data_IF_751315685277
#
_entry.id   IF_751315685277
#
_cell.length_a   1.000
_cell.length_b   1.000
_cell.length_c   1.000
_cell.angle_alpha   90.00
_cell.angle_beta   90.00
_cell.angle_gamma   90.00
#
_symmetry.space_group_name_H-M   'P 1'
#
loop_
_entity.id
_entity.type
_entity.pdbx_description
1 polymer ?
#
# COMPACT_ATOMS: atom_id res chain seq x y z
N UNK A 1 34.68 20.50 -30.52
CA UNK A 1 34.48 19.90 -29.03
C UNK A 1 33.95 21.29 -28.41
N UNK A 2 32.78 21.30 -27.52
CA UNK A 2 32.78 22.49 -27.10
C UNK A 2 33.36 22.38 -25.65
N UNK A 3 34.06 23.40 -24.84
CA UNK A 3 34.65 23.40 -23.44
C UNK A 3 33.61 23.24 -22.15
N UNK A 4 33.80 22.42 -21.53
CA UNK A 4 33.06 21.71 -20.59
C UNK A 4 32.91 23.34 -19.70
N UNK A 5 31.53 23.65 -19.92
CA UNK A 5 31.16 24.92 -18.77
C UNK A 5 31.46 24.65 -17.43
N UNK A 6 32.40 25.83 -16.85
CA UNK A 6 32.34 25.72 -14.91
C UNK A 6 30.68 25.48 -14.51
N UNK A 7 31.01 25.02 -13.55
CA UNK A 7 29.74 24.94 -12.21
C UNK A 7 29.01 26.10 -12.42
N UNK A 8 28.26 26.61 -12.64
CA UNK A 8 26.96 28.06 -12.31
C UNK A 8 27.04 27.62 -10.84
N UNK A 9 26.90 29.15 -10.36
CA UNK A 9 26.15 28.69 -9.02
C UNK A 9 24.77 28.53 -8.77
N UNK A 10 23.81 28.81 -9.78
CA UNK A 10 22.68 28.39 -9.68
C UNK A 10 22.04 27.25 -10.85
N UNK A 11 23.24 26.69 -10.79
CA UNK A 11 23.32 25.02 -11.21
C UNK A 11 21.86 24.20 -11.20
N UNK A 12 22.28 23.97 -10.08
CA UNK A 12 21.47 23.26 -8.83
C UNK A 12 19.99 23.24 -9.30
N UNK A 13 19.32 24.85 -8.97
CA UNK A 13 18.54 25.81 -9.06
C UNK A 13 17.53 25.46 -10.39
N UNK A 14 18.56 25.61 -11.03
CA UNK A 14 17.89 25.64 -13.00
C UNK A 14 17.60 24.50 -13.00
N UNK A 15 18.11 23.32 -12.82
CA UNK A 15 17.97 21.83 -12.98
C UNK A 15 16.97 21.49 -12.17
N UNK A 16 16.83 22.24 -10.83
CA UNK A 16 15.45 21.79 -10.14
C UNK A 16 14.19 22.40 -10.85
N UNK A 17 14.32 23.37 -11.41
CA UNK A 17 13.24 23.98 -11.83
C UNK A 17 12.66 23.32 -13.07
N UNK A 18 13.62 22.64 -13.89
CA UNK A 18 13.71 22.45 -15.24
C UNK A 18 12.86 20.70 -14.62
N UNK A 19 13.33 19.92 -13.77
CA UNK A 19 12.64 18.90 -13.32
C UNK A 19 11.38 18.99 -13.16
N UNK A 20 11.35 20.42 -12.65
CA UNK A 20 9.40 20.65 -12.29
C UNK A 20 8.97 20.86 -13.21
N UNK A 21 9.18 21.53 -14.13
CA UNK A 21 8.49 21.67 -15.34
C UNK A 21 8.20 20.69 -16.07
N UNK A 22 9.12 19.66 -16.47
CA UNK A 22 8.84 18.51 -17.29
C UNK A 22 7.92 17.14 -16.16
N UNK A 23 7.46 17.75 -14.98
CA UNK A 23 6.55 17.59 -14.10
C UNK A 23 6.95 15.97 -12.99
N UNK A 24 7.84 16.50 -12.31
CA UNK A 24 8.53 15.14 -11.30
C UNK A 24 7.75 14.88 -10.40
N UNK A 25 7.04 14.08 -10.28
CA UNK A 25 5.99 13.26 -9.54
C UNK A 25 5.74 13.40 -7.68
N UNK A 26 7.23 13.55 -7.88
CA UNK A 26 7.98 13.48 -6.28
C UNK A 26 7.76 15.09 -5.61
N UNK A 27 7.66 16.32 -6.67
CA UNK A 27 7.26 17.19 -6.15
C UNK A 27 6.05 17.34 -5.65
N UNK A 28 4.84 16.86 -6.37
CA UNK A 28 4.01 16.90 -5.40
C UNK A 28 3.61 15.68 -4.32
N UNK A 29 4.40 15.22 -3.69
CA UNK A 29 4.07 14.08 -3.21
C UNK A 29 4.89 14.87 -2.07
N UNK A 30 6.00 15.12 -2.29
CA UNK A 30 6.86 15.95 -0.87
C UNK A 30 6.09 17.22 -0.30
N UNK A 31 5.03 17.95 -1.22
CA UNK A 31 4.58 18.68 -1.10
C UNK A 31 2.94 18.91 -0.50
N UNK A 32 2.24 17.82 -0.43
CA UNK A 32 1.56 17.35 -0.84
C UNK A 32 0.98 16.57 0.86
N UNK A 33 1.78 16.05 1.07
CA UNK A 33 1.86 15.53 2.32
C UNK A 33 2.45 16.35 3.85
N UNK A 34 1.90 15.59 4.81
CA UNK A 34 2.69 16.08 6.17
C UNK A 34 3.67 15.48 6.77
N UNK A 35 4.85 15.27 6.35
CA UNK A 35 5.97 14.24 6.55
C UNK A 35 6.06 14.21 8.27
N UNK A 36 5.98 15.77 9.00
CA UNK A 36 6.10 15.74 9.93
C UNK A 36 5.11 15.17 11.26
N UNK A 37 3.84 14.65 10.72
CA UNK A 37 2.88 14.52 11.13
C UNK A 37 3.45 12.51 11.98
N UNK A 38 4.26 12.53 10.72
CA UNK A 38 4.69 11.14 11.33
C UNK A 38 5.72 11.28 12.20
N UNK A 39 6.23 12.04 12.51
CA UNK A 39 7.69 11.81 13.72
C UNK A 39 7.26 11.40 14.67
N UNK A 40 6.44 11.81 15.67
CA UNK A 40 6.31 11.22 17.15
C UNK A 40 6.06 9.84 16.93
N UNK A 41 5.77 9.38 16.05
CA UNK A 41 5.48 7.80 15.98
C UNK A 41 7.16 7.13 15.38
N UNK A 42 7.27 7.73 14.38
CA UNK A 42 8.89 7.14 14.00
C UNK A 42 9.69 7.29 15.06
N UNK A 43 9.87 8.67 15.77
CA UNK A 43 11.07 8.77 16.92
C UNK A 43 10.92 7.13 18.15
N UNK A 44 10.07 6.51 17.97
CA UNK A 44 10.26 5.50 18.89
C UNK A 44 10.91 4.75 18.59
N UNK A 45 11.48 4.34 16.93
CA UNK A 45 12.49 3.44 16.51
C UNK A 45 13.64 4.19 16.97
N UNK A 46 14.20 5.00 17.98
CA UNK A 46 15.21 5.41 18.19
C UNK A 46 15.49 4.94 19.86
N UNK A 47 14.05 5.06 20.11
CA UNK A 47 13.88 4.75 22.02
C UNK A 47 14.46 3.18 22.61
N UNK A 48 15.67 3.82 23.01
CA UNK A 48 17.06 2.85 22.99
C UNK A 48 17.84 3.30 24.20
N UNK A 49 18.14 2.47 25.32
CA UNK A 49 18.85 2.94 26.46
C UNK A 49 20.19 2.89 26.15
N UNK A 50 20.92 4.32 25.50
CA UNK A 50 22.36 4.35 25.18
C UNK A 50 23.29 4.49 25.96
N UNK A 51 23.99 3.44 26.34
CA UNK A 51 25.38 3.00 26.87
C UNK A 51 26.17 3.72 27.13
N UNK A 52 26.34 4.73 25.74
CA UNK A 52 27.53 6.29 25.83
C UNK A 52 26.30 7.08 24.53
N UNK A 53 27.19 8.24 24.83
CA UNK A 53 26.83 9.34 23.68
C UNK A 53 27.80 9.10 22.90
N UNK A 54 28.88 8.36 22.50
CA UNK A 54 29.61 7.54 21.62
C UNK A 54 28.88 7.40 20.43
N UNK A 55 29.66 7.63 19.31
CA UNK A 55 29.35 6.91 18.00
C UNK A 55 28.51 8.20 16.95
N UNK A 56 28.39 7.81 16.02
CA UNK A 56 27.70 8.46 14.67
C UNK A 56 26.10 8.39 15.20
N UNK A 57 25.23 10.08 14.98
CA UNK A 57 24.23 10.25 15.43
C UNK A 57 23.07 9.38 13.73
N UNK A 58 21.88 9.14 15.00
CA UNK A 58 21.33 8.40 14.05
C UNK A 58 20.65 9.73 12.45
N UNK A 59 20.20 8.71 11.54
CA UNK A 59 19.64 9.65 10.54
C UNK A 59 17.89 9.90 11.04
N UNK A 60 17.61 11.42 10.39
CA UNK A 60 16.24 11.24 10.77
C UNK A 60 15.25 10.41 9.95
N UNK A 61 14.79 10.34 11.43
CA UNK A 61 13.48 9.49 11.25
C UNK A 61 12.27 9.49 10.48
N UNK A 62 12.20 11.25 9.58
CA UNK A 62 11.40 11.28 8.71
C UNK A 62 11.78 11.12 7.47
N UNK A 63 13.22 11.49 7.22
CA UNK A 63 14.27 11.30 5.93
C UNK A 63 14.37 9.53 6.09
N UNK A 64 14.19 8.79 6.85
CA UNK A 64 14.38 7.38 6.52
C UNK A 64 13.05 7.03 6.07
N UNK A 65 11.79 7.37 6.73
CA UNK A 65 10.65 7.23 6.40
C UNK A 65 10.00 7.45 4.79
N UNK A 66 10.79 8.96 4.55
CA UNK A 66 10.51 8.84 2.91
C UNK A 66 11.79 8.17 2.48
N UNK A 67 12.44 7.68 2.39
CA UNK A 67 14.03 6.56 1.59
C UNK A 67 12.66 5.67 1.57
N UNK A 68 11.99 4.99 2.93
CA UNK A 68 10.85 3.70 2.75
C UNK A 68 9.72 4.15 1.09
N UNK A 69 9.54 5.05 1.44
CA UNK A 69 8.39 5.54 0.42
C UNK A 69 8.89 5.18 -1.07
N UNK A 70 9.89 6.03 -1.18
CA UNK A 70 11.09 5.87 -2.44
C UNK A 70 11.20 4.40 -3.06
N UNK A 71 11.78 3.52 -2.12
CA UNK A 71 11.87 2.43 -2.35
C UNK A 71 11.01 1.65 -2.61
N UNK A 72 9.29 1.56 -1.68
CA UNK A 72 8.54 1.29 -1.92
C UNK A 72 7.93 1.25 -3.71
N UNK A 73 7.80 3.03 -4.10
CA UNK A 73 7.37 3.25 -5.04
C UNK A 73 8.13 2.99 -6.22
N UNK A 74 9.44 2.79 -6.22
CA UNK A 74 10.24 2.53 -7.44
C UNK A 74 10.45 1.09 -7.06
N UNK A 75 10.54 0.45 -6.56
CA UNK A 75 10.40 -1.43 -6.22
C UNK A 75 11.85 -1.62 -5.84
N UNK A 76 12.73 -1.17 -5.17
CA UNK A 76 14.00 -0.65 -4.78
C UNK A 76 14.26 -1.79 -4.37
N UNK A 77 15.59 -2.44 -3.99
CA UNK A 77 16.09 -3.35 -2.95
C UNK A 77 16.89 -2.42 -2.14
N UNK A 78 17.78 -2.57 -0.91
CA UNK A 78 18.35 -1.78 0.04
C UNK A 78 19.78 -1.40 -0.87
N UNK A 79 20.22 -2.35 -1.60
CA UNK A 79 21.43 -1.73 -2.39
C UNK A 79 20.86 -0.79 -3.36
N UNK A 80 19.63 -1.22 -3.50
CA UNK A 80 19.77 -0.27 -5.09
C UNK A 80 19.08 1.21 -4.51
N UNK A 81 18.32 1.32 -3.57
CA UNK A 81 18.21 2.55 -3.53
C UNK A 81 18.94 3.41 -2.51
N UNK A 82 20.51 2.74 -1.79
CA UNK A 82 21.91 3.56 -1.81
C UNK A 82 22.07 4.17 -2.73
N UNK A 83 22.48 3.36 -3.67
CA UNK A 83 22.76 3.52 -5.15
C UNK A 83 22.38 4.87 -5.55
N UNK A 84 21.13 4.82 -5.77
CA UNK A 84 19.82 5.68 -6.36
C UNK A 84 19.51 6.97 -5.66
N UNK A 85 20.10 6.58 -4.48
CA UNK A 85 20.43 8.61 -3.27
C UNK A 85 21.22 9.15 -3.84
N UNK A 86 23.06 8.44 -3.81
CA UNK A 86 23.77 8.94 -5.18
C UNK A 86 23.47 9.76 -6.51
N UNK A 87 23.05 8.62 -6.97
CA UNK A 87 22.80 9.01 -8.75
C UNK A 87 21.41 10.06 -9.03
N UNK A 88 20.66 9.93 -8.13
CA UNK A 88 19.06 10.74 -8.73
C UNK A 88 19.07 11.84 -7.96
N UNK A 89 19.75 12.96 -8.44
CA UNK A 89 19.18 13.91 -8.25
C UNK A 89 17.12 14.50 -7.29
N UNK A 90 16.34 13.98 -8.32
CA UNK A 90 15.48 14.33 -8.08
C UNK A 90 15.04 13.22 -6.13
N UNK A 91 15.59 12.08 -5.69
CA UNK A 91 15.56 11.33 -5.09
C UNK A 91 16.22 12.30 -4.04
N UNK A 92 17.38 12.68 -4.53
CA UNK A 92 18.02 13.60 -2.55
C UNK A 92 17.53 14.93 -2.58
N UNK A 93 16.71 15.31 -3.99
CA UNK A 93 15.59 16.70 -3.40
C UNK A 93 14.09 16.35 -2.84
N UNK A 94 13.97 15.12 -3.16
CA UNK A 94 12.62 14.90 -2.01
C UNK A 94 12.63 14.22 -0.74
N UNK A 95 13.95 13.73 -0.22
CA UNK A 95 14.74 13.44 0.69
C UNK A 95 15.11 15.38 1.67
N UNK A 96 15.20 15.96 0.89
CA UNK A 96 15.99 17.24 1.63
C UNK A 96 17.76 17.00 1.37
N UNK A 97 18.32 16.03 0.96
CA UNK A 97 19.57 16.32 1.09
C UNK A 97 20.18 17.24 -0.25
N UNK A 98 21.27 17.56 0.64
CA UNK A 98 22.40 17.99 -0.68
C UNK A 98 23.52 16.88 -0.97
N UNK A 99 24.23 17.80 -1.98
CA UNK A 99 25.15 16.87 -2.90
C UNK A 99 26.14 16.44 -1.71
N UNK A 100 26.83 17.04 -0.86
CA UNK A 100 27.54 16.72 0.16
C UNK A 100 26.94 15.70 1.45
N UNK A 101 25.79 15.69 1.56
CA UNK A 101 25.29 14.92 2.35
C UNK A 101 25.34 13.51 2.66
N UNK A 102 25.30 13.25 3.74
CA UNK A 102 25.72 11.59 4.02
C UNK A 102 24.18 11.01 3.87
N UNK A 103 24.41 9.86 2.81
CA UNK A 103 23.57 9.13 2.57
C UNK A 103 23.00 8.06 3.18
N UNK A 104 22.18 7.18 3.71
CA UNK A 104 21.82 5.96 4.35
C UNK A 104 22.47 5.04 3.14
N UNK A 105 23.25 4.17 4.38
CA UNK A 105 23.54 2.76 3.39
C UNK A 105 22.39 1.64 3.81
N UNK A 106 22.65 0.62 3.07
CA UNK A 106 21.74 -0.37 2.64
C UNK A 106 21.30 -1.12 3.94
N UNK A 107 22.36 -1.15 4.85
CA UNK A 107 22.35 -1.76 6.32
C UNK A 107 21.29 -1.09 7.04
N UNK A 108 21.58 0.32 7.13
CA UNK A 108 20.78 1.28 7.84
C UNK A 108 19.45 1.37 7.53
N UNK A 109 18.83 1.59 6.20
CA UNK A 109 17.97 0.89 5.64
C UNK A 109 16.89 -0.29 6.33
N UNK A 110 17.90 -1.07 5.66
CA UNK A 110 17.30 -2.59 6.58
C UNK A 110 17.03 -2.64 8.20
N UNK A 111 18.06 -1.98 8.74
CA UNK A 111 17.52 -1.63 10.41
C UNK A 111 16.59 -0.84 10.95
N UNK A 112 16.34 0.35 9.82
CA UNK A 112 15.14 0.96 10.35
C UNK A 112 13.49 -0.07 9.99
N UNK A 113 13.84 -0.48 9.22
CA UNK A 113 12.91 -1.33 8.33
C UNK A 113 12.44 -2.22 9.43
N UNK A 114 13.29 -3.03 10.24
CA UNK A 114 13.36 -4.02 10.67
C UNK A 114 13.03 -3.56 12.32
N UNK A 115 13.55 -2.55 12.69
CA UNK A 115 13.05 -1.95 13.92
C UNK A 115 10.82 -1.57 14.14
N UNK A 116 11.03 -0.92 12.30
CA UNK A 116 9.30 -0.64 12.52
C UNK A 116 8.48 -2.09 12.22
N UNK A 117 9.14 -2.84 12.67
CA UNK A 117 8.55 -4.05 12.19
C UNK A 117 8.38 -4.52 13.53
N UNK A 118 9.54 -4.26 14.33
CA UNK A 118 9.32 -4.91 15.98
C UNK A 118 8.48 -4.08 16.65
N UNK A 119 8.15 -2.58 16.27
CA UNK A 119 7.52 -2.20 16.82
C UNK A 119 5.90 -2.12 16.15
N UNK A 120 5.57 -2.82 14.92
CA UNK A 120 4.31 -2.74 14.66
C UNK A 120 3.68 -1.39 14.19
N UNK A 121 5.34 -0.69 13.65
CA UNK A 121 4.42 0.96 13.20
C UNK A 121 3.86 1.01 11.85
N UNK A 122 4.00 0.19 11.20
CA UNK A 122 3.40 0.16 9.62
C UNK A 122 1.90 0.77 9.73
N UNK A 123 1.07 -0.14 11.03
CA UNK A 123 -0.47 0.21 11.01
C UNK A 123 -0.96 1.80 11.76
N UNK A 124 0.01 2.21 12.74
CA UNK A 124 0.28 3.42 12.93
C UNK A 124 0.23 4.39 11.93
N UNK A 125 1.54 4.34 10.88
CA UNK A 125 1.78 4.95 10.21
C UNK A 125 0.49 4.81 8.92
N UNK A 126 -0.05 4.09 8.89
CA UNK A 126 -1.08 4.00 8.00
C UNK A 126 -2.57 4.73 8.77
N UNK A 127 -2.67 4.67 9.95
CA UNK A 127 -4.00 5.26 10.67
C UNK A 127 -3.65 6.90 10.89
N UNK A 128 -1.99 7.08 11.19
CA UNK A 128 -1.76 8.62 10.89
C UNK A 128 -1.58 9.33 9.33
N UNK A 129 -2.06 8.36 8.12
CA UNK A 129 -2.19 9.11 7.18
C UNK A 129 -3.53 9.22 7.01
N UNK A 130 -4.70 8.22 7.53
CA UNK A 130 -5.76 8.67 7.34
C UNK A 130 -6.56 9.68 8.30
N UNK A 131 -6.07 10.09 8.90
CA UNK A 131 -5.99 11.42 9.81
C UNK A 131 -5.77 12.61 8.56
N UNK A 132 -4.67 12.21 8.05
CA UNK A 132 -4.20 13.45 7.25
C UNK A 132 -5.49 13.20 5.94
N UNK A 133 -6.31 12.35 5.26
CA UNK A 133 -6.97 12.39 4.62
C UNK A 133 -8.37 12.97 4.55
N UNK A 134 -8.66 12.79 6.18
CA UNK A 134 -9.93 12.99 7.02
C UNK A 134 -9.58 14.83 7.08
N UNK A 135 -8.64 15.35 7.41
CA UNK A 135 -8.16 16.78 7.51
C UNK A 135 -8.43 17.56 5.79
N UNK A 136 -8.06 16.70 4.86
CA UNK A 136 -8.15 17.06 3.62
C UNK A 136 -9.93 17.13 3.14
N UNK A 137 -10.67 16.54 3.63
CA UNK A 137 -12.20 16.40 3.35
C UNK A 137 -12.36 14.85 2.51
N UNK A 138 -11.17 13.87 3.08
CA UNK A 138 -11.09 12.75 1.31
C UNK A 138 -11.26 11.67 2.55
N UNK A 139 -13.02 11.57 3.37
CA UNK A 139 -13.47 10.77 3.99
C UNK A 139 -14.35 9.51 3.03
N UNK A 140 -14.29 8.66 3.36
CA UNK A 140 -15.09 7.18 2.22
C UNK A 140 -16.70 7.85 3.19
N UNK A 141 -17.58 8.42 2.51
CA UNK A 141 -19.13 9.00 2.81
C UNK A 141 -19.63 7.66 1.78
N UNK A 142 -19.78 7.11 0.66
CA UNK A 142 -20.38 6.46 0.15
C UNK A 142 -19.93 4.63 -0.06
N UNK A 143 -20.21 3.57 -0.60
CA UNK A 143 -19.95 2.32 -1.04
C UNK A 143 -18.36 2.03 -0.90
N UNK A 144 -18.14 0.92 -0.27
CA UNK A 144 -16.93 -0.14 0.39
C UNK A 144 -16.64 -1.03 -0.85
N UNK A 145 -15.35 -1.04 -1.05
CA UNK A 145 -15.16 -2.26 -1.90
C UNK A 145 -14.27 -3.03 -1.29
N UNK A 146 -14.44 -4.24 -0.70
CA UNK A 146 -13.46 -5.35 -0.35
C UNK A 146 -13.06 -6.36 -1.49
N UNK A 147 -11.68 -6.77 -1.63
CA UNK A 147 -11.45 -7.54 -2.66
C UNK A 147 -9.48 -7.95 -2.60
N UNK A 148 -9.35 -8.97 -2.78
CA UNK A 148 -8.13 -9.59 -2.37
C UNK A 148 -7.26 -10.38 -3.30
N UNK A 149 -6.03 -9.53 -3.41
CA UNK A 149 -5.51 -10.18 -4.52
C UNK A 149 -3.86 -11.05 -3.49
N UNK A 150 -3.58 -11.71 -4.71
CA UNK A 150 -2.09 -12.73 -3.85
C UNK A 150 -0.80 -11.69 -4.27
N UNK A 151 -0.07 -12.26 -3.34
CA UNK A 151 1.44 -11.72 -3.17
C UNK A 151 2.36 -12.85 -2.95
N UNK A 152 3.09 -13.10 -4.08
CA UNK A 152 3.87 -14.22 -4.19
C UNK A 152 5.23 -14.26 -3.49
N UNK A 153 5.73 -15.27 -3.46
CA UNK A 153 7.40 -15.17 -2.04
C UNK A 153 8.21 -16.06 -3.28
N UNK A 154 9.14 -16.63 -3.40
CA UNK A 154 9.42 -17.44 -4.03
C UNK A 154 9.57 -18.49 -3.34
N UNK A 155 9.30 -19.64 -4.36
CA UNK A 155 9.40 -20.70 -4.30
C UNK A 155 10.03 -21.62 -3.30
N UNK A 156 10.27 -22.64 -2.56
CA UNK A 156 10.80 -23.11 -1.54
C UNK A 156 10.33 -24.91 -2.48
N UNK A 157 11.68 -25.17 -2.60
CA UNK A 157 12.41 -27.02 -2.31
C UNK A 157 12.25 -27.14 -0.55
N UNK A 158 10.88 -27.98 -0.51
CA UNK A 158 10.35 -28.44 0.73
C UNK A 158 10.09 -30.02 0.57
N UNK A 159 10.69 -31.14 1.18
CA UNK A 159 10.02 -32.12 1.22
C UNK A 159 8.54 -32.50 1.21
N UNK A 160 8.14 -33.39 0.62
CA UNK A 160 6.59 -33.61 1.23
C UNK A 160 6.32 -33.77 2.51
N UNK A 161 7.21 -34.33 3.43
CA UNK A 161 6.69 -34.19 5.05
C UNK A 161 6.99 -32.98 5.63
N UNK A 162 8.41 -32.00 5.12
CA UNK A 162 8.56 -30.59 5.61
C UNK A 162 7.56 -30.15 5.08
N UNK A 163 6.31 -30.29 4.02
CA UNK A 163 5.19 -29.55 3.86
C UNK A 163 4.11 -29.76 4.63
N UNK A 164 3.86 -31.46 4.63
CA UNK A 164 3.67 -31.52 6.36
C UNK A 164 3.33 -31.28 7.38
N UNK A 165 4.26 -31.20 7.81
CA UNK A 165 4.69 -30.44 9.28
C UNK A 165 4.62 -28.74 9.20
N UNK A 166 4.89 -27.81 7.69
CA UNK A 166 4.69 -26.48 7.95
C UNK A 166 3.33 -26.28 7.60
N UNK A 167 2.38 -27.25 6.85
CA UNK A 167 0.61 -27.18 6.91
C UNK A 167 -0.02 -27.46 8.33
N UNK A 168 0.65 -28.03 9.13
CA UNK A 168 0.16 -28.53 10.35
C UNK A 168 0.56 -27.14 11.29
N UNK A 169 1.60 -26.56 11.16
CA UNK A 169 2.04 -25.09 12.01
C UNK A 169 3.18 -25.28 12.60
N UNK A 170 3.75 -26.79 12.09
CA UNK A 170 5.06 -27.01 13.06
C UNK A 170 6.10 -26.69 12.10
N UNK A 171 7.30 -26.10 12.84
CA UNK A 171 8.46 -26.56 12.16
C UNK A 171 9.19 -27.71 11.84
N UNK A 172 9.53 -28.04 10.60
CA UNK A 172 10.21 -29.29 11.11
C UNK A 172 11.50 -29.76 11.43
N UNK A 173 11.35 -30.84 12.09
CA UNK A 173 12.59 -31.01 13.19
C UNK A 173 13.76 -31.15 12.30
N UNK A 174 13.92 -31.41 11.44
CA UNK A 174 14.96 -31.46 10.88
C UNK A 174 15.99 -29.80 10.72
N UNK A 175 14.93 -28.86 10.66
CA UNK A 175 15.20 -27.49 10.48
C UNK A 175 15.72 -27.02 11.91
N UNK A 176 15.30 -27.72 13.32
CA UNK A 176 15.76 -26.83 14.43
C UNK A 176 17.05 -27.73 15.15
N UNK A 177 17.87 -28.63 14.14
CA UNK A 177 19.40 -29.11 14.36
C UNK A 177 20.61 -27.62 13.80
N UNK A 178 21.20 -27.81 14.69
CA UNK A 178 22.65 -26.61 14.94
C UNK A 178 22.78 -26.48 13.19
N UNK A 179 23.17 -27.67 12.48
CA UNK A 179 23.76 -27.57 11.00
C UNK A 179 22.65 -26.92 9.88
N UNK A 180 21.38 -26.97 10.86
CA UNK A 180 20.61 -26.38 9.54
C UNK A 180 20.06 -25.05 9.64
N UNK A 181 20.54 -24.75 10.38
CA UNK A 181 19.97 -23.16 11.12
C UNK A 181 20.49 -22.03 9.42
N UNK A 182 21.29 -22.47 9.08
CA UNK A 182 21.14 -21.33 7.99
C UNK A 182 20.30 -21.98 6.68
N UNK A 183 19.81 -22.77 6.64
CA UNK A 183 18.18 -23.21 5.65
C UNK A 183 17.18 -23.05 6.67
N UNK A 184 17.14 -23.16 7.59
CA UNK A 184 15.85 -22.85 8.28
C UNK A 184 16.17 -21.32 8.38
N UNK A 185 16.92 -19.94 8.27
CA UNK A 185 16.84 -18.62 8.24
C UNK A 185 16.35 -18.41 6.73
N UNK A 186 16.64 -18.88 5.11
CA UNK A 186 16.04 -19.11 4.76
C UNK A 186 14.34 -19.60 4.33
N UNK A 187 14.08 -20.22 4.56
CA UNK A 187 12.65 -20.70 4.83
C UNK A 187 12.17 -19.74 5.46
N UNK A 188 10.70 -19.60 4.86
CA UNK A 188 9.43 -18.82 4.78
C UNK A 188 8.50 -20.16 5.58
N UNK A 189 8.31 -20.15 7.47
CA UNK A 189 7.61 -20.85 7.66
C UNK A 189 6.01 -20.55 7.48
N UNK A 190 5.65 -19.77 7.10
CA UNK A 190 4.51 -19.03 6.80
C UNK A 190 3.74 -18.59 6.01
N UNK A 191 4.03 -18.70 4.64
CA UNK A 191 3.80 -18.91 3.18
C UNK A 191 2.92 -19.64 3.26
N UNK A 192 2.18 -20.00 2.37
CA UNK A 192 0.89 -21.35 2.17
C UNK A 192 0.63 -21.04 0.38
N UNK A 193 0.52 -22.54 0.36
CA UNK A 193 0.03 -22.96 -1.27
C UNK A 193 -2.00 -22.53 -1.12
N UNK A 194 -2.04 -22.02 -2.56
CA UNK A 194 -3.52 -22.22 -2.73
C UNK A 194 -3.75 -22.35 -4.20
N UNK A 195 -4.85 -22.82 -4.19
CA UNK A 195 -5.41 -22.85 -6.07
C UNK A 195 -6.46 -22.07 -6.22
N UNK A 196 -6.57 -20.97 -7.19
CA UNK A 196 -7.01 -19.80 -7.80
C UNK A 196 -7.91 -20.55 -9.74
N UNK A 197 -8.58 -21.09 -9.54
CA UNK A 197 -8.85 -21.09 -11.18
C UNK A 197 -8.26 -21.63 -12.27
N UNK A 198 -7.71 -22.81 -11.40
CA UNK A 198 -6.80 -23.73 -11.75
C UNK A 198 -4.89 -23.55 -11.82
N UNK A 199 -4.77 -22.36 -11.06
CA UNK A 199 -3.56 -21.77 -11.15
C UNK A 199 -3.24 -21.66 -9.36
N UNK A 200 -2.05 -21.99 -9.36
CA UNK A 200 -1.17 -22.34 -7.89
C UNK A 200 -0.54 -21.34 -7.37
N UNK A 201 -0.87 -20.46 -6.53
CA UNK A 201 -0.19 -19.26 -5.76
C UNK A 201 0.52 -20.13 -4.64
N UNK A 202 1.79 -19.29 -3.92
CA UNK A 202 2.34 -19.49 -3.08
C UNK A 202 2.87 -17.75 -2.10
N UNK A 203 2.48 -17.91 -1.15
CA UNK A 203 2.73 -16.61 -0.22
C UNK A 203 1.78 -16.13 0.63
N UNK A 204 1.75 -15.09 0.31
CA UNK A 204 0.22 -14.40 1.40
C UNK A 204 -0.86 -13.87 0.35
N UNK A 205 -2.05 -12.87 0.91
CA UNK A 205 -2.96 -11.89 0.33
C UNK A 205 -2.50 -11.04 1.20
N UNK A 206 -2.95 -9.85 0.03
CA UNK A 206 -3.35 -8.23 0.48
C UNK A 206 -4.70 -8.52 0.72
N UNK A 207 -5.91 -8.49 1.48
CA UNK A 207 -7.05 -7.67 1.70
C UNK A 207 -6.96 -6.85 1.79
N UNK A 208 -7.83 -6.01 1.06
CA UNK A 208 -8.25 -4.57 0.96
C UNK A 208 -9.66 -4.04 1.31
N UNK A 209 -9.94 -3.18 1.47
CA UNK A 209 -11.30 -2.50 1.91
C UNK A 209 -10.86 -1.22 1.35
N UNK A 210 -11.61 -0.35 -0.12
CA UNK A 210 -11.37 0.70 -0.59
C UNK A 210 -12.41 1.15 -0.99
N UNK A 211 -12.45 2.62 -0.54
CA UNK A 211 -13.77 3.30 -0.67
C UNK A 211 -14.41 3.42 -2.41
N UNK A 212 -15.16 3.69 -2.68
CA UNK A 212 -16.19 3.64 -4.00
C UNK A 212 -15.22 4.85 -4.79
N UNK A 213 -15.97 6.07 -4.04
CA UNK A 213 -15.66 7.45 -4.62
C UNK A 213 -14.06 7.75 -4.99
N UNK A 214 -13.37 7.37 -4.07
CA UNK A 214 -12.04 7.94 -4.19
C UNK A 214 -10.96 6.71 -4.33
N UNK A 215 -11.07 5.26 -4.36
CA UNK A 215 -10.32 4.33 -4.53
C UNK A 215 -8.71 4.39 -3.86
N UNK A 216 -9.45 4.72 -1.81
CA UNK A 216 -8.37 5.16 -1.13
C UNK A 216 -8.78 4.03 -0.21
N UNK A 217 -7.53 3.21 -0.07
CA UNK A 217 -7.53 1.62 0.93
C UNK A 217 -7.78 2.30 2.24
N UNK A 218 -8.90 2.09 2.90
CA UNK A 218 -9.26 2.73 4.12
C UNK A 218 -9.10 1.66 5.15
N UNK A 219 -8.33 -0.19 5.27
CA UNK A 219 -8.51 -0.93 5.84
C UNK A 219 -7.52 -2.21 4.84
N UNK A 220 -6.97 -2.99 5.86
CA UNK A 220 -5.88 -3.80 4.68
C UNK A 220 -5.49 -4.94 6.25
N UNK A 221 -5.87 -6.58 5.55
CA UNK A 221 -5.38 -7.55 5.77
C UNK A 221 -4.22 -8.05 5.37
N UNK A 222 -3.27 -8.66 5.91
CA UNK A 222 -2.59 -9.43 5.31
C UNK A 222 -2.37 -11.08 5.92
N UNK A 223 -2.59 -12.16 4.86
CA UNK A 223 -2.70 -12.99 5.49
C UNK A 223 -1.82 -14.15 5.12
N UNK A 224 -1.37 -14.94 5.34
CA UNK A 224 -1.14 -16.65 4.40
C UNK A 224 -1.94 -16.97 3.24
N UNK A 225 -1.34 -17.36 2.08
CA UNK A 225 -2.50 -17.23 0.83
C UNK A 225 -3.53 -18.40 0.80
N UNK A 226 -3.17 -19.96 1.63
CA UNK A 226 -4.54 -20.25 2.28
C UNK A 226 -5.65 -19.85 3.05
N UNK A 227 -5.50 -18.72 3.65
CA UNK A 227 -6.73 -18.03 4.16
C UNK A 227 -7.89 -17.72 3.62
N UNK A 228 -8.84 -18.29 3.86
CA UNK A 228 -9.99 -18.17 2.73
C UNK A 228 -10.77 -16.38 2.96
N UNK A 229 -10.91 -15.92 2.00
CA UNK A 229 -10.98 -14.02 2.09
C UNK A 229 -12.03 -13.75 3.03
N UNK A 230 -13.20 -14.76 3.27
CA UNK A 230 -14.21 -14.68 3.52
C UNK A 230 -14.02 -14.28 5.33
N UNK A 231 -13.15 -15.13 5.99
CA UNK A 231 -12.15 -15.39 7.20
C UNK A 231 -11.71 -13.92 8.07
N UNK A 232 -11.57 -12.74 7.05
CA UNK A 232 -11.18 -11.18 6.97
C UNK A 232 -11.68 -10.33 6.98
N UNK A 233 -13.01 -10.53 6.57
CA UNK A 233 -14.27 -9.64 5.81
C UNK A 233 -14.48 -8.50 7.02
N UNK A 234 -15.17 -9.15 8.09
CA UNK A 234 -15.19 -8.31 9.61
C UNK A 234 -14.31 -7.66 9.87
N UNK A 235 -13.08 -7.98 9.87
CA UNK A 235 -11.97 -7.07 10.21
C UNK A 235 -11.83 -6.11 9.27
N UNK A 236 -11.97 -6.10 7.66
CA UNK A 236 -11.84 -4.88 7.02
C UNK A 236 -13.21 -4.10 6.91
N UNK A 237 -14.34 -4.31 7.19
CA UNK A 237 -15.43 -3.37 7.27
C UNK A 237 -15.19 -2.24 8.42
N UNK A 238 -15.50 -1.43 7.05
CA UNK A 238 -15.18 0.16 8.03
C UNK A 238 -17.06 0.52 8.64
N UNK A 239 -17.04 0.27 9.67
CA UNK A 239 -18.64 0.29 10.51
C UNK A 239 -18.57 1.66 11.13
N UNK A 240 -18.00 2.66 10.50
CA UNK A 240 -18.37 4.33 11.04
C UNK A 240 -19.57 4.84 9.97
N UNK A 241 -20.64 5.73 10.56
CA UNK A 241 -21.76 6.37 10.19
C UNK A 241 -21.17 7.26 8.97
N UNK A 242 -21.80 7.32 8.02
CA UNK A 242 -21.97 8.59 7.39
C UNK A 242 -22.31 9.76 7.92
N UNK A 243 -21.99 10.79 7.63
CA UNK A 243 -22.92 12.19 8.05
C UNK A 243 -24.37 12.14 8.08
N UNK A 244 -24.66 11.64 7.28
CA UNK A 244 -26.69 11.45 7.19
C UNK A 244 -27.00 9.98 7.52
N UNK A 245 -26.35 9.39 8.53
CA UNK A 245 -26.88 8.30 8.81
C UNK A 245 -27.39 6.92 8.12
N UNK A 246 -26.73 6.92 6.74
CA UNK A 246 -26.89 6.18 5.54
C UNK A 246 -26.20 4.78 5.41
N UNK A 247 -27.30 3.96 5.32
CA UNK A 247 -26.20 2.95 5.02
C UNK A 247 -25.30 2.70 4.11
N UNK A 248 -23.82 2.11 4.31
CA UNK A 248 -23.18 2.56 3.45
C UNK A 248 -23.29 0.72 2.06
N UNK A 249 -23.06 0.97 1.14
CA UNK A 249 -22.72 0.10 0.08
C UNK A 249 -21.52 -1.10 0.25
N UNK A 250 -21.75 -2.31 0.39
CA UNK A 250 -20.42 -3.48 0.66
C UNK A 250 -20.52 -4.07 -0.62
N UNK A 251 -19.22 -3.72 -1.53
CA UNK A 251 -19.34 -3.87 -2.67
C UNK A 251 -18.01 -5.61 -2.53
N UNK A 252 -18.55 -6.87 -2.86
CA UNK A 252 -17.68 -7.78 -2.81
C UNK A 252 -18.02 -8.70 -3.80
N UNK A 253 -17.04 -10.18 -3.77
CA UNK A 253 -17.82 -10.97 -4.75
C UNK A 253 -18.46 -12.01 -4.05
N UNK A 254 -18.74 -13.07 -5.19
CA UNK A 254 -19.58 -14.37 -4.15
C UNK A 254 -18.69 -15.14 -3.70
N UNK A 255 -17.55 -15.03 -3.29
CA UNK A 255 -16.75 -16.17 -2.30
C UNK A 255 -16.98 -15.37 -0.93
N UNK A 256 -17.26 -13.73 -0.21
CA UNK A 256 -17.90 -13.45 0.63
C UNK A 256 -19.46 -13.28 1.03
N UNK A 257 -19.79 -14.22 -0.09
CA UNK A 257 -21.36 -14.53 0.58
C UNK A 257 -21.75 -15.63 1.44
N UNK A 258 -22.37 -15.47 2.56
CA UNK A 258 -22.95 -16.26 2.67
C UNK A 258 -24.27 -15.82 3.95
N UNK A 259 -24.99 -16.57 4.44
CA UNK A 259 -26.22 -16.34 5.15
C UNK A 259 -25.58 -15.26 6.11
N UNK A 260 -24.87 -15.72 7.14
CA UNK A 260 -24.16 -14.96 8.50
C UNK A 260 -23.74 -13.73 7.90
N UNK A 261 -23.21 -13.68 6.85
CA UNK A 261 -22.28 -12.42 6.23
C UNK A 261 -23.39 -11.17 6.14
N UNK A 262 -24.79 -12.04 5.32
CA UNK A 262 -25.96 -10.84 4.65
C UNK A 262 -26.55 -10.57 6.44
N UNK A 263 -26.64 -11.34 7.16
CA UNK A 263 -27.34 -10.91 9.09
C UNK A 263 -26.26 -10.00 9.21
N UNK A 264 -24.96 -9.93 9.50
CA UNK A 264 -24.01 -8.96 10.15
C UNK A 264 -24.05 -7.42 9.16
N UNK A 265 -24.33 -7.73 7.87
CA UNK A 265 -24.43 -6.79 7.04
C UNK A 265 -25.33 -5.84 7.73
N UNK A 266 -26.83 -6.40 7.54
CA UNK A 266 -27.85 -5.79 8.13
C UNK A 266 -27.99 -5.50 9.29
N UNK A 267 -27.14 -5.88 10.17
CA UNK A 267 -27.26 -5.56 11.98
C UNK A 267 -26.46 -4.48 12.20
N UNK A 268 -25.62 -4.79 11.15
CA UNK A 268 -24.85 -3.06 11.22
C UNK A 268 -25.15 -2.12 10.09
N UNK A 269 -26.63 -2.19 9.68
CA UNK A 269 -27.15 -1.14 8.90
C UNK A 269 -26.50 -0.85 7.49
N UNK A 270 -25.45 -1.43 6.95
CA UNK A 270 -25.10 -1.64 6.13
C UNK A 270 -25.77 -2.39 4.58
N UNK A 271 -26.15 -2.14 3.43
CA UNK A 271 -26.58 -2.79 1.81
C UNK A 271 -25.16 -3.26 1.44
N UNK A 272 -25.77 -4.69 1.69
CA UNK A 272 -25.36 -6.12 0.78
C UNK A 272 -25.39 -5.78 -0.66
N UNK A 273 -24.19 -5.68 -1.49
CA UNK A 273 -23.89 -5.29 -2.59
C UNK A 273 -22.62 -6.77 -3.21
N UNK A 274 -23.24 -8.05 -2.32
CA UNK A 274 -22.04 -8.96 -2.54
C UNK A 274 -22.89 -9.18 -3.99
N UNK A 275 -21.87 -10.08 -4.33
CA UNK A 275 -22.47 -10.94 -5.66
C UNK A 275 -23.11 -12.38 -5.23
N UNK A 276 -24.42 -12.49 -5.67
CA UNK A 276 -24.91 -13.66 -5.58
C UNK A 276 -24.06 -14.85 -6.57
N UNK A 277 -23.97 -15.60 -5.52
CA UNK A 277 -23.80 -17.21 -5.97
C UNK A 277 -24.64 -18.35 -6.62
N UNK A 278 -24.91 -18.72 -7.43
CA UNK A 278 -25.45 -19.85 -8.34
C UNK A 278 -24.97 -21.17 -7.55
N UNK A 279 -26.03 -22.36 -7.19
CA UNK A 279 -25.40 -23.28 -7.07
C UNK A 279 -25.46 -24.57 -7.51
N UNK A 280 -25.28 -25.88 -7.24
CA UNK A 280 -25.46 -26.67 -8.00
C UNK A 280 -27.05 -27.18 -7.99
N UNK A 281 -28.03 -27.20 -9.07
CA UNK A 281 -29.80 -27.17 -9.21
C UNK A 281 -30.21 -25.94 -9.21
N UNK A 282 -29.73 -24.85 -8.88
CA UNK A 282 -30.06 -23.72 -8.58
C UNK A 282 -29.26 -22.63 -9.30
N UNK A 283 -29.07 -22.45 -10.83
CA UNK A 283 -28.69 -21.49 -11.04
C UNK A 283 -29.14 -20.39 -10.99
N UNK A 284 -28.35 -19.38 -11.23
CA UNK A 284 -28.96 -18.00 -10.73
C UNK A 284 -29.65 -16.85 -12.03
N UNK A 285 -30.99 -16.85 -11.27
CA UNK A 285 -31.84 -16.39 -12.50
C UNK A 285 -31.21 -14.92 -13.61
N UNK A 286 -32.17 -14.54 -14.75
CA UNK A 286 -31.63 -13.41 -15.15
C UNK A 286 -31.41 -12.24 -14.77
N UNK A 287 -32.07 -11.99 -13.51
CA UNK A 287 -32.51 -10.49 -12.78
C UNK A 287 -31.12 -10.63 -11.93
N UNK A 288 -31.14 -11.76 -11.20
CA UNK A 288 -29.70 -12.05 -10.61
C UNK A 288 -28.54 -11.98 -11.37
N UNK A 289 -28.37 -12.28 -12.38
CA UNK A 289 -27.06 -11.64 -13.21
C UNK A 289 -27.15 -10.74 -14.00
N UNK A 290 -28.35 -9.82 -14.03
CA UNK A 290 -28.42 -8.20 -14.50
C UNK A 290 -27.58 -7.44 -13.45
N UNK A 291 -28.26 -7.64 -11.81
CA UNK A 291 -27.80 -7.54 -11.02
C UNK A 291 -26.24 -7.66 -10.32
N UNK A 292 -25.86 -8.81 -10.74
CA UNK A 292 -24.61 -9.15 -10.53
C UNK A 292 -23.51 -8.58 -11.65
N UNK A 293 -23.88 -8.14 -12.62
CA UNK A 293 -23.09 -7.28 -13.55
C UNK A 293 -22.97 -5.84 -13.10
N UNK A 294 -24.17 -5.36 -12.90
CA UNK A 294 -23.68 -4.23 -12.02
C UNK A 294 -22.95 -3.73 -11.11
N UNK A 295 -23.01 -4.54 -9.72
CA UNK A 295 -22.40 -4.74 -8.61
C UNK A 295 -20.88 -5.02 -9.41
N UNK A 296 -20.78 -5.69 -10.01
CA UNK A 296 -19.22 -6.45 -10.57
C UNK A 296 -19.04 -4.76 -11.64
N UNK A 297 -19.83 -3.97 -11.91
CA UNK A 297 -18.64 -3.03 -12.27
C UNK A 297 -18.46 -1.80 -11.08
N UNK A 298 -19.11 -1.80 -10.06
CA UNK A 298 -18.44 -1.36 -8.67
C UNK A 298 -17.38 -1.85 -8.77
N UNK A 299 -17.54 -2.94 -8.40
CA UNK A 299 -16.93 -3.95 -7.46
C UNK A 299 -15.04 -3.66 -8.47
N UNK A 300 -15.36 -4.15 -9.74
CA UNK A 300 -14.28 -3.96 -10.73
C UNK A 300 -13.23 -2.33 -10.41
N UNK A 301 -13.79 -1.64 -9.49
CA UNK A 301 -12.62 -0.44 -9.43
C UNK A 301 -11.50 -0.88 -8.78
N UNK A 302 -11.69 -1.78 -7.59
CA UNK A 302 -10.43 -2.56 -6.76
C UNK A 302 -9.52 -2.86 -7.30
N UNK A 303 -9.37 -3.19 -9.02
CA UNK A 303 -8.37 -4.06 -10.04
C UNK A 303 -7.66 -2.62 -10.05
N UNK A 304 -7.98 -0.92 -9.82
CA UNK A 304 -7.11 0.19 -10.00
C UNK A 304 -6.55 0.03 -9.11
N UNK A 305 -6.62 -0.34 -8.18
CA UNK A 305 -5.80 -0.27 -7.13
C UNK A 305 -4.66 -1.44 -6.87
N UNK A 306 -5.23 -2.60 -7.51
CA UNK A 306 -4.13 -3.62 -7.47
C UNK A 306 -3.22 -3.18 -8.64
N UNK A 307 -3.88 -3.34 -9.84
CA UNK A 307 -2.89 -1.94 -10.81
C UNK A 307 -2.00 -1.27 -10.63
N UNK A 308 -2.17 -0.12 -9.64
CA UNK A 308 -1.43 0.75 -9.67
C UNK A 308 0.13 0.26 -8.47
N UNK A 309 -0.71 -1.21 -7.39
CA UNK A 309 0.61 -1.28 -6.85
C UNK A 309 1.36 -2.60 -7.36
N UNK A 310 0.71 -3.43 -8.26
CA UNK A 310 1.49 -4.19 -8.99
C UNK A 310 2.81 -3.38 -10.17
N UNK A 311 2.29 -2.43 -10.49
CA UNK A 311 3.22 -1.27 -10.80
C UNK A 311 4.83 -0.75 -10.06
N UNK A 312 4.31 -0.93 -8.36
CA UNK A 312 5.16 -0.42 -7.71
C UNK A 312 6.06 -2.00 -6.75
N UNK A 313 5.83 -3.26 -7.90
CA UNK A 313 6.00 -4.26 -7.83
C UNK A 313 5.23 -5.36 -6.64
N UNK A 314 3.85 -5.21 -6.48
CA UNK A 314 3.09 -5.34 -5.21
C UNK A 314 2.91 -6.86 -5.50
N UNK A 315 2.67 -7.40 -6.65
CA UNK A 315 2.64 -8.94 -6.95
C UNK A 315 3.70 -10.00 -6.06
N UNK A 316 4.92 -9.35 -6.01
CA UNK A 316 6.14 -10.26 -5.61
C UNK A 316 6.91 -9.51 -4.29
N UNK A 317 6.74 -10.44 -3.48
CA UNK A 317 8.31 -10.52 -2.32
C UNK A 317 8.97 -10.94 -1.81
N UNK A 318 9.92 -10.29 -1.55
CA UNK A 318 10.99 -11.18 -1.13
C UNK A 318 11.79 -11.71 0.48
N UNK A 319 10.70 -11.19 1.23
CA UNK A 319 10.59 -11.09 2.37
C UNK A 319 10.26 -12.44 2.71
N UNK A 320 11.33 -13.34 4.26
CA UNK A 320 10.89 -14.26 4.90
C UNK A 320 10.21 -13.90 5.87
N UNK A 321 9.28 -14.57 6.08
CA UNK A 321 7.79 -14.22 7.57
C UNK A 321 6.98 -13.52 7.16
N UNK A 322 6.05 -13.75 7.69
CA UNK A 322 4.43 -12.88 8.00
C UNK A 322 4.80 -11.55 8.07
N UNK A 323 5.68 -11.56 9.48
CA UNK A 323 5.58 -10.06 9.88
C UNK A 323 6.48 -9.15 8.82
N UNK A 324 7.31 -9.43 7.48
CA UNK A 324 7.94 -8.78 7.40
C UNK A 324 7.10 -8.55 5.62
N UNK A 325 6.37 -9.52 5.41
CA UNK A 325 5.38 -9.54 4.59
C UNK A 325 4.81 -7.84 4.57
N UNK A 326 3.67 -8.24 6.32
CA UNK A 326 3.10 -7.08 6.58
C UNK A 326 3.27 -5.80 6.31
N UNK A 327 5.05 -5.60 6.73
CA UNK A 327 5.62 -4.24 6.50
C UNK A 327 5.81 -3.92 5.03
N UNK A 328 5.94 -4.82 4.08
CA UNK A 328 5.92 -4.61 3.06
C UNK A 328 5.22 -3.97 1.87
N UNK A 329 4.00 -4.88 2.41
CA UNK A 329 2.95 -4.89 1.96
C UNK A 329 1.83 -3.70 2.69
N UNK A 330 1.80 -3.22 3.57
CA UNK A 330 1.38 -2.35 4.49
C UNK A 330 2.08 -0.98 4.16
N UNK A 331 3.38 -1.16 3.93
CA UNK A 331 4.13 0.26 3.12
C UNK A 331 3.55 0.56 1.32
N UNK A 332 3.24 -0.14 1.12
CA UNK A 332 2.63 -0.22 -0.57
C UNK A 332 1.43 0.09 -0.27
N UNK A 333 0.67 0.00 0.41
CA UNK A 333 -0.92 0.09 0.78
C UNK A 333 -1.22 1.97 1.14
N UNK A 334 -0.09 1.79 2.25
CA UNK A 334 0.39 3.48 2.39
C UNK A 334 0.68 4.24 1.05
N UNK A 335 1.62 3.57 0.47
CA UNK A 335 2.44 4.73 -0.85
C UNK A 335 1.56 4.61 -1.78
N UNK A 336 0.43 3.62 -1.77
CA UNK A 336 -0.23 3.69 -2.90
C UNK A 336 -1.60 5.15 -2.57
N UNK A 337 -2.00 4.93 -1.32
CA UNK A 337 -3.00 6.31 -0.45
C UNK A 337 -2.17 7.70 -0.79
N UNK A 338 -1.01 7.78 -0.60
CA UNK A 338 -0.66 9.06 -0.54
C UNK A 338 -0.11 9.45 -2.14
N UNK A 339 -0.10 8.14 -3.08
CA UNK A 339 0.23 8.47 -4.82
C UNK A 339 -1.31 9.05 -5.20
N UNK A 340 -2.94 7.80 -4.21
CA UNK A 340 -3.70 8.28 -4.68
C UNK A 340 -4.18 9.60 -4.53
N UNK A 341 -3.77 10.23 -2.98
CA UNK A 341 -4.16 11.87 -3.05
C UNK A 341 -3.56 12.59 -3.60
N UNK A 342 -1.81 12.82 -4.07
CA UNK A 342 -1.56 13.40 -5.15
C UNK A 342 -1.90 13.59 -6.50
N UNK A 343 -2.73 12.29 -6.58
CA UNK A 343 -3.77 12.49 -7.88
C UNK A 343 -4.73 13.10 -7.63
N UNK A 344 -5.85 13.32 -6.69
CA UNK A 344 -7.11 13.23 -6.60
C UNK A 344 -7.28 15.03 -6.36
N UNK A 345 -6.10 15.32 -5.64
CA UNK A 345 -6.09 16.77 -5.65
C UNK A 345 -5.57 17.86 -7.29
N UNK A 346 -4.91 16.53 -7.87
CA UNK A 346 -4.89 17.48 -9.26
C UNK A 346 -5.42 17.25 -10.02
N UNK A 347 -6.62 16.68 -10.19
CA UNK A 347 -8.07 16.23 -10.77
C UNK A 347 -8.69 17.33 -10.06
N UNK A 348 -9.03 18.16 -8.70
CA UNK A 348 -10.09 18.71 -8.41
C UNK A 348 -9.49 20.22 -8.63
N UNK A 349 -8.40 20.38 -9.07
CA UNK A 349 -8.09 21.71 -9.18
C UNK A 349 -7.81 21.78 -10.66
N UNK A 350 -7.80 20.69 -12.02
CA UNK A 350 -8.36 21.18 -13.00
C UNK A 350 -9.68 21.31 -13.41
N UNK A 351 -10.83 20.47 -12.41
CA UNK A 351 -12.23 20.78 -12.27
C UNK A 351 -12.34 22.13 -11.87
N UNK A 352 -11.74 22.68 -11.16
CA UNK A 352 -11.83 24.16 -10.47
C UNK A 352 -11.60 24.79 -11.70
N UNK A 353 -10.49 24.74 -12.18
CA UNK A 353 -9.81 25.70 -13.66
C UNK A 353 -10.89 25.69 -14.61
N UNK A 354 -11.73 24.57 -15.11
CA UNK A 354 -12.38 24.33 -16.37
C UNK A 354 -13.83 24.73 -16.02
N UNK A 355 -14.24 25.06 -14.93
CA UNK A 355 -15.54 25.22 -14.42
C UNK A 355 -15.52 27.04 -14.56
N UNK A 356 -14.22 27.63 -13.79
CA UNK A 356 -14.21 28.84 -13.79
C UNK A 356 -13.94 29.67 -15.65
N UNK A 357 -13.20 28.78 -16.79
CA UNK A 357 -12.99 28.84 -17.51
C UNK A 357 -14.33 28.90 -18.72
N UNK A 358 -14.88 27.69 -18.35
CA UNK A 358 -16.33 27.72 -18.95
C UNK A 358 -17.30 29.04 -18.69
N UNK A 359 -17.23 29.30 -17.24
CA UNK A 359 -17.83 30.30 -16.95
C UNK A 359 -17.85 31.73 -17.31
N UNK A 360 -16.64 31.77 -17.83
CA UNK A 360 -16.01 33.27 -18.89
C UNK A 360 -15.62 33.00 -19.78
N UNK A 361 -16.69 32.03 -20.88
CA UNK A 361 -16.86 31.92 -21.97
C UNK A 361 -18.01 32.51 -22.30
N UNK A 362 -19.14 32.05 -21.15
CA UNK A 362 -20.71 32.21 -21.12
C UNK A 362 -20.96 34.00 -21.43
N UNK A 363 -19.80 34.90 -20.27
CA UNK A 363 -20.06 35.58 -20.29
C UNK A 363 -19.86 36.65 -21.59
N UNK A 364 -19.02 36.11 -22.57
CA UNK A 364 -18.47 37.03 -23.31
C UNK A 364 -19.49 36.78 -24.85
N UNK A 365 -20.26 35.97 -24.42
CA UNK A 365 -21.11 35.49 -25.50
C UNK A 365 -22.47 36.40 -25.76
N UNK A 366 -22.52 36.96 -24.43
CA UNK A 366 -23.76 38.33 -23.75
C UNK A 366 -23.62 39.72 -24.44
N UNK A 367 -22.01 40.11 -24.70
CA UNK A 367 -21.87 41.59 -25.37
C UNK A 367 -21.63 41.18 -27.16
N UNK A 368 -21.97 40.94 -27.69
CA UNK A 368 -21.82 40.16 -29.03
C UNK A 368 -22.76 40.47 -30.13
#
# INVERSE_FOLDING_TARGET
MKQPRQPGLFDIEERAAQLTEMGDPLVGLRARINWEAFRPDLSRVHEKDRKSKAGAKPFDVVLMFKLLVLQQLHNLSDDKIEYQLRDRFSFMRFLGLQLEDRVPDAKTVWLFRERLKGLKLTDVLFARFHEQLAEKGYVARAGQMIDATFVEVPRQRNTREENAQLKAGEVPDAWNQPEAQAKRRQKDTEARWTKKNEERHYGYKNHINADQPYKLIQSYAVTPASVHDSQVFDELLDQSEDADGNKRAVYADSAYRSQDQEQRLADNRMESQICEKGTRGKPLSEEQKHANRTKSKVRARVEHVFGAQAAMGGHWVRTIGLQRAKVKIGLMNLVYNMMRLVQLIKYDVKAVSRDLMDDHSEVVSIEA
#
